data_IF_490971586866
#
_entry.id   IF_490971586866
#
_cell.length_a   1.000
_cell.length_b   1.000
_cell.length_c   1.000
_cell.angle_alpha   90.00
_cell.angle_beta   90.00
_cell.angle_gamma   90.00
#
_symmetry.space_group_name_H-M   'P 1'
#
loop_
_entity.id
_entity.type
_entity.pdbx_description
1 polymer ?
#
# COMPACT_ATOMS: atom_id res chain seq x y z
N UNK A 1 -1.87 29.67 12.65
CA UNK A 1 -0.28 29.07 12.61
C UNK A 1 -0.46 28.48 11.10
N UNK A 2 -0.05 30.00 10.48
CA UNK A 2 0.03 29.62 8.47
C UNK A 2 0.56 28.20 8.75
N UNK A 3 -0.64 27.28 7.31
CA UNK A 3 -0.54 26.22 6.97
C UNK A 3 1.11 25.29 6.47
N UNK A 4 1.30 26.33 5.59
CA UNK A 4 3.15 26.52 5.60
C UNK A 4 4.24 26.04 6.68
N UNK A 5 3.65 26.50 7.80
CA UNK A 5 4.98 26.46 9.12
C UNK A 5 4.72 24.99 9.87
N UNK A 6 3.25 24.85 10.02
CA UNK A 6 2.69 23.81 10.39
C UNK A 6 3.38 22.23 9.48
N UNK A 7 3.24 22.43 8.25
CA UNK A 7 3.86 21.35 7.28
C UNK A 7 5.12 21.19 7.33
N UNK A 8 5.94 22.48 7.80
CA UNK A 8 7.65 22.55 7.67
C UNK A 8 8.19 22.24 8.64
N UNK A 9 7.17 22.12 10.27
CA UNK A 9 7.23 21.43 11.18
C UNK A 9 7.26 20.04 11.39
N UNK A 10 6.16 19.43 10.74
CA UNK A 10 6.10 18.05 10.53
C UNK A 10 6.81 17.50 9.84
N UNK A 11 7.56 18.21 8.75
CA UNK A 11 8.36 17.47 8.15
C UNK A 11 9.70 17.69 8.00
N UNK A 12 10.07 18.62 9.39
CA UNK A 12 11.17 18.17 10.15
C UNK A 12 11.01 17.46 11.13
N UNK A 13 10.13 17.32 11.93
CA UNK A 13 9.89 16.41 12.97
C UNK A 13 9.79 14.59 12.19
N UNK A 14 9.37 14.57 10.87
CA UNK A 14 9.75 13.15 10.43
C UNK A 14 10.77 13.11 10.16
N UNK A 15 11.65 13.83 9.70
CA UNK A 15 12.82 13.59 9.21
C UNK A 15 13.74 13.56 10.29
N UNK A 16 13.50 14.17 11.51
CA UNK A 16 14.37 13.54 12.60
C UNK A 16 14.33 12.24 13.19
N UNK A 17 12.87 12.06 13.15
CA UNK A 17 12.00 10.35 13.21
C UNK A 17 12.81 9.48 12.35
N UNK A 18 12.92 9.84 11.12
CA UNK A 18 13.70 8.76 10.29
C UNK A 18 14.67 8.79 10.59
N UNK A 19 15.46 10.06 10.86
CA UNK A 19 17.00 9.78 11.13
C UNK A 19 17.42 8.92 12.69
N UNK A 20 17.09 9.11 13.35
CA UNK A 20 16.91 8.40 14.57
C UNK A 20 16.35 7.25 14.30
N UNK A 21 15.69 6.85 13.70
CA UNK A 21 15.51 4.82 13.34
C UNK A 21 16.76 5.11 12.22
N UNK A 22 17.16 5.43 11.45
CA UNK A 22 18.26 4.97 10.68
C UNK A 22 19.42 4.61 11.57
N UNK A 23 19.68 5.69 12.08
CA UNK A 23 20.59 5.54 13.46
C UNK A 23 20.81 4.55 14.44
N UNK A 24 19.29 3.84 14.86
CA UNK A 24 19.43 3.14 16.04
C UNK A 24 19.29 1.59 15.10
N UNK A 25 18.82 1.32 13.34
CA UNK A 25 18.92 0.56 12.88
C UNK A 25 20.78 0.28 12.50
N UNK A 26 21.31 0.93 12.23
CA UNK A 26 23.04 1.08 11.81
C UNK A 26 23.35 0.26 13.20
N UNK A 27 23.11 0.66 14.13
CA UNK A 27 23.89 -0.43 15.12
C UNK A 27 23.88 -1.93 15.95
N UNK A 28 24.70 -2.45 15.31
CA UNK A 28 24.67 -3.81 14.87
C UNK A 28 24.20 -4.20 16.18
N UNK A 29 24.38 -4.32 17.14
CA UNK A 29 23.30 -4.99 18.93
C UNK A 29 21.83 -4.61 18.30
N UNK A 30 21.30 -3.72 17.54
CA UNK A 30 20.00 -3.07 17.39
C UNK A 30 19.04 -4.17 16.75
N UNK A 31 19.78 -4.11 15.06
CA UNK A 31 19.78 -5.22 14.19
C UNK A 31 19.98 -6.58 14.93
N UNK A 32 20.54 -6.75 15.80
CA UNK A 32 20.71 -8.47 15.81
C UNK A 32 19.56 -9.16 16.84
N UNK A 33 19.29 -7.93 17.87
CA UNK A 33 17.88 -8.02 18.41
C UNK A 33 17.09 -7.72 18.20
N UNK A 34 16.56 -7.39 17.20
CA UNK A 34 15.60 -7.28 15.75
C UNK A 34 15.37 -8.66 15.27
N UNK A 35 16.01 -9.41 14.39
CA UNK A 35 17.01 -10.29 14.06
C UNK A 35 15.79 -11.82 14.91
N UNK A 36 16.48 -11.20 16.08
CA UNK A 36 16.18 -12.50 17.25
C UNK A 36 14.93 -12.98 17.72
N UNK A 37 14.42 -11.53 18.02
CA UNK A 37 12.85 -11.18 18.92
C UNK A 37 11.94 -11.32 17.20
N UNK A 38 12.59 -11.73 16.08
CA UNK A 38 11.88 -11.66 14.79
C UNK A 38 11.69 -13.30 15.00
N UNK A 39 13.02 -14.16 14.97
CA UNK A 39 12.94 -15.53 15.17
C UNK A 39 12.09 -16.03 16.46
N UNK A 40 12.21 -15.85 17.69
CA UNK A 40 11.61 -16.08 18.81
C UNK A 40 10.02 -16.02 18.54
N UNK A 41 9.65 -15.06 17.84
CA UNK A 41 7.88 -14.47 17.97
C UNK A 41 8.01 -14.45 16.15
N UNK A 42 7.69 -15.78 15.81
CA UNK A 42 7.54 -15.77 14.45
C UNK A 42 5.87 -15.32 14.00
N UNK A 43 5.03 -15.10 15.13
CA UNK A 43 3.76 -14.54 14.57
C UNK A 43 3.41 -13.25 14.65
N UNK A 44 4.49 -12.77 15.25
CA UNK A 44 4.12 -10.99 15.76
C UNK A 44 4.65 -10.40 14.15
N UNK A 45 5.49 -10.31 13.50
CA UNK A 45 5.92 -9.68 12.71
C UNK A 45 5.17 -9.88 11.06
N UNK A 46 4.49 -11.48 10.82
CA UNK A 46 3.96 -11.67 9.82
C UNK A 46 2.43 -10.95 10.44
N UNK A 47 1.80 -10.90 11.60
CA UNK A 47 0.74 -10.25 12.09
C UNK A 47 0.52 -8.53 12.07
N UNK A 48 1.70 -8.29 11.98
CA UNK A 48 1.81 -6.67 12.00
C UNK A 48 1.65 -6.50 10.44
N UNK A 49 2.83 -7.17 9.31
CA UNK A 49 2.27 -6.36 8.19
C UNK A 49 1.25 -6.76 7.19
N UNK A 50 0.37 -7.86 7.87
CA UNK A 50 -1.07 -8.07 7.30
C UNK A 50 -1.83 -7.13 7.82
N UNK A 51 -1.36 -6.55 9.03
CA UNK A 51 -2.75 -5.30 9.67
C UNK A 51 -2.44 -4.28 9.01
N UNK A 52 -0.55 -4.12 8.95
CA UNK A 52 -0.10 -2.55 8.36
C UNK A 52 -0.90 -2.50 7.38
N UNK A 53 -1.11 -3.84 6.43
CA UNK A 53 -1.47 -3.84 4.75
C UNK A 53 -2.99 -3.07 5.02
N UNK A 54 -3.86 -3.47 6.11
CA UNK A 54 -5.13 -3.57 5.82
C UNK A 54 -5.17 -1.78 6.10
N UNK A 55 -4.62 -1.39 7.09
CA UNK A 55 -4.97 -0.06 7.61
C UNK A 55 -4.43 0.77 6.49
N UNK A 56 -3.24 0.81 5.78
CA UNK A 56 -3.34 1.42 4.72
C UNK A 56 -3.97 1.37 3.78
N UNK A 57 -4.82 0.63 3.35
CA UNK A 57 -5.91 0.54 2.43
C UNK A 57 -7.12 0.99 2.51
N UNK A 58 -6.90 0.68 4.33
CA UNK A 58 -8.88 0.99 4.76
C UNK A 58 -8.50 2.59 4.53
N UNK A 59 -6.79 2.99 5.32
CA UNK A 59 -6.82 4.79 5.22
C UNK A 59 -5.72 5.50 4.39
N UNK A 60 -6.31 5.64 3.13
CA UNK A 60 -5.09 5.54 2.08
C UNK A 60 -4.20 6.95 1.81
N UNK A 61 -4.12 7.41 3.39
CA UNK A 61 -3.25 7.98 3.53
C UNK A 61 -1.63 7.49 3.76
N UNK A 62 -1.32 6.45 3.80
CA UNK A 62 -0.06 5.77 4.63
C UNK A 62 0.42 4.76 3.44
N UNK A 63 1.50 5.36 2.82
CA UNK A 63 2.54 4.54 2.16
C UNK A 63 2.57 2.86 2.56
N UNK A 64 1.78 2.47 2.69
CA UNK A 64 2.03 1.21 3.27
C UNK A 64 2.77 0.05 2.37
N UNK A 65 2.49 0.10 1.76
CA UNK A 65 3.69 -0.51 0.23
C UNK A 65 5.35 -0.52 0.51
N UNK A 66 5.59 0.69 0.97
CA UNK A 66 6.93 0.65 1.41
C UNK A 66 7.03 0.63 2.98
N UNK A 67 6.71 -0.14 3.57
CA UNK A 67 7.01 -0.83 4.66
C UNK A 67 6.95 -2.66 4.34
N UNK A 68 5.91 -2.75 3.55
CA UNK A 68 6.37 -4.49 2.85
C UNK A 68 7.65 -4.52 2.05
N UNK A 69 8.16 -3.60 1.89
CA UNK A 69 9.27 -3.64 1.24
C UNK A 69 10.71 -3.47 1.88
N UNK A 70 10.25 -2.86 2.99
CA UNK A 70 11.42 -2.87 4.19
C UNK A 70 11.82 -4.09 5.20
N UNK A 71 10.78 -5.32 5.34
CA UNK A 71 10.64 -5.96 5.80
C UNK A 71 10.95 -7.29 5.27
N UNK A 72 11.22 -7.21 3.94
CA UNK A 72 11.93 -8.43 2.61
C UNK A 72 13.37 -9.16 3.24
N UNK A 73 14.14 -8.14 4.16
CA UNK A 73 15.30 -8.82 4.58
C UNK A 73 15.08 -9.69 5.56
N UNK A 74 13.68 -9.62 6.44
CA UNK A 74 13.78 -10.08 8.15
C UNK A 74 13.08 -11.66 7.12
N UNK A 75 11.83 -11.43 6.13
CA UNK A 75 11.05 -12.72 6.08
C UNK A 75 12.11 -13.32 4.74
N UNK A 76 12.04 -12.88 3.82
CA UNK A 76 12.30 -13.37 2.75
C UNK A 76 11.14 -12.96 1.69
N UNK A 77 11.50 -12.27 0.78
CA UNK A 77 10.42 -12.09 -0.35
C UNK A 77 9.14 -12.76 -0.48
N UNK A 78 9.49 -14.22 -0.20
CA UNK A 78 8.22 -15.24 -1.06
C UNK A 78 6.80 -14.71 0.01
N UNK A 79 8.02 -14.83 1.97
CA UNK A 79 6.63 -15.02 3.03
C UNK A 79 6.54 -13.65 3.00
N UNK A 80 7.21 -12.43 2.91
CA UNK A 80 6.37 -10.68 2.67
C UNK A 80 5.43 -10.67 1.68
N UNK A 81 5.72 -10.75 0.25
CA UNK A 81 4.64 -11.13 -0.51
C UNK A 81 3.63 -11.77 -0.09
N UNK A 82 3.19 -13.05 0.35
CA UNK A 82 2.05 -13.61 0.85
C UNK A 82 1.40 -12.85 2.16
N UNK A 83 1.99 -12.58 3.11
CA UNK A 83 1.60 -11.54 3.86
C UNK A 83 1.19 -10.35 3.28
N UNK A 84 1.74 -9.53 2.81
CA UNK A 84 1.36 -8.69 1.81
C UNK A 84 0.03 -8.84 1.36
N UNK A 85 0.01 -9.65 0.13
CA UNK A 85 -0.73 -10.18 -0.48
C UNK A 85 -2.39 -10.44 0.17
N UNK A 86 -2.07 -11.00 1.68
CA UNK A 86 -3.50 -11.64 2.79
C UNK A 86 -3.89 -10.21 3.04
N UNK A 87 -2.97 -8.95 3.64
CA UNK A 87 -3.29 -7.81 3.89
C UNK A 87 -3.95 -7.20 2.73
N UNK A 88 -3.68 -6.94 1.38
CA UNK A 88 -4.34 -6.78 0.27
C UNK A 88 -5.49 -6.63 0.23
N UNK A 89 -5.68 -8.33 0.43
CA UNK A 89 -7.31 -9.09 -0.20
C UNK A 89 -8.32 -8.34 1.39
N UNK A 90 -8.05 -8.50 2.56
CA UNK A 90 -8.50 -8.16 3.65
C UNK A 90 -8.82 -6.72 3.11
N UNK A 91 -7.67 -5.52 3.32
CA UNK A 91 -7.98 -4.17 3.50
C UNK A 91 -9.07 -4.13 2.28
N UNK A 92 -8.82 -4.59 0.86
CA UNK A 92 -9.58 -4.29 -0.51
C UNK A 92 -10.50 -4.74 -0.23
N UNK A 93 -11.07 -5.81 0.79
CA UNK A 93 -12.33 -6.13 0.67
C UNK A 93 -13.37 -5.13 1.58
N UNK A 94 -12.44 -5.05 2.23
CA UNK A 94 -13.42 -4.55 3.29
C UNK A 94 -13.63 -3.03 3.33
N UNK A 95 -12.68 -2.12 2.10
CA UNK A 95 -12.93 -0.90 1.42
C UNK A 95 -14.02 -1.26 0.64
N UNK A 96 -14.14 -2.19 0.00
CA UNK A 96 -15.13 -2.40 -1.23
C UNK A 96 -16.63 -2.56 -0.89
N UNK A 97 -16.87 -3.27 0.74
CA UNK A 97 -18.27 -3.73 1.54
C UNK A 97 -18.24 -2.47 2.25
N UNK A 98 -17.45 -1.23 2.69
CA UNK A 98 -17.72 -0.23 2.95
C UNK A 98 -18.44 0.41 1.98
N UNK A 99 -17.71 0.64 1.02
CA UNK A 99 -18.47 1.80 -0.33
C UNK A 99 -19.21 0.83 -0.99
N UNK A 100 -19.71 -0.13 -0.80
CA UNK A 100 -21.13 -1.00 -1.16
C UNK A 100 -22.18 -0.80 -0.36
N UNK A 101 -22.23 0.04 1.09
CA UNK A 101 -23.19 -0.42 1.42
C UNK A 101 -24.19 0.85 1.77
N UNK A 102 -22.87 1.90 1.30
CA UNK A 102 -23.05 3.62 1.11
C UNK A 102 -23.67 3.92 -0.56
N UNK A 103 -23.37 2.84 -1.35
CA UNK A 103 -23.96 3.17 -2.86
C UNK A 103 -24.82 3.31 -3.54
N UNK A 104 -26.25 2.92 -3.20
CA UNK A 104 -27.74 3.91 -3.67
C UNK A 104 -27.81 5.21 -3.15
N UNK A 105 -27.65 5.64 -1.71
CA UNK A 105 -27.31 7.04 -1.13
C UNK A 105 -26.73 8.05 -2.16
N UNK A 106 -25.29 7.44 -2.40
CA UNK A 106 -24.33 8.19 -3.04
C UNK A 106 -24.59 8.34 -4.30
N UNK A 107 -24.94 6.95 -4.84
CA UNK A 107 -25.41 7.42 -6.49
C UNK A 107 -27.07 8.44 -6.67
N UNK A 108 -27.45 8.32 -6.17
CA UNK A 108 -28.45 9.17 -5.39
C UNK A 108 -28.41 10.43 -6.20
N UNK A 109 -27.12 10.60 -5.17
CA UNK A 109 -26.88 12.54 -4.86
C UNK A 109 -25.64 12.74 -6.09
N UNK A 110 -24.85 11.89 -6.71
CA UNK A 110 -23.48 12.10 -7.12
C UNK A 110 -23.70 11.71 -9.01
N UNK A 111 -24.18 13.08 -9.66
CA UNK A 111 -24.82 12.92 -11.31
C UNK A 111 -23.01 12.16 -11.74
N UNK A 112 -22.12 12.10 -11.46
CA UNK A 112 -20.91 11.52 -12.11
C UNK A 112 -20.73 10.14 -11.65
N UNK A 113 -21.53 9.40 -10.69
CA UNK A 113 -21.92 8.32 -10.50
C UNK A 113 -22.89 7.61 -10.93
N UNK A 114 -23.94 7.96 -11.78
CA UNK A 114 -25.12 7.80 -12.44
C UNK A 114 -24.47 7.67 -13.88
N UNK A 115 -23.65 8.21 -14.41
CA UNK A 115 -22.95 8.14 -15.62
C UNK A 115 -22.26 6.96 -15.78
N UNK A 116 -21.46 6.97 -14.64
CA UNK A 116 -20.56 5.51 -14.89
C UNK A 116 -21.39 4.30 -14.56
N UNK A 117 -22.54 4.87 -13.87
CA UNK A 117 -23.45 3.36 -14.13
C UNK A 117 -24.43 3.01 -15.39
N UNK A 118 -24.33 3.90 -16.05
CA UNK A 118 -24.57 4.01 -17.65
C UNK A 118 -24.12 3.15 -18.48
N UNK A 119 -22.83 3.90 -18.35
CA UNK A 119 -21.82 3.15 -18.62
C UNK A 119 -21.57 2.13 -18.83
N UNK A 120 -21.47 1.35 -17.47
CA UNK A 120 -21.29 0.12 -17.08
C UNK A 120 -22.70 -0.50 -17.80
N UNK A 121 -23.98 -0.35 -18.16
CA UNK A 121 -24.42 -1.08 -18.53
C UNK A 121 -24.54 -0.95 -19.79
N UNK A 122 -23.97 -0.13 -20.53
CA UNK A 122 -23.51 -0.33 -22.01
C UNK A 122 -22.00 -1.35 -22.70
N UNK A 123 -21.70 -1.57 -21.63
CA UNK A 123 -20.65 -2.69 -21.64
C UNK A 123 -20.84 -4.20 -21.36
N UNK A 124 -20.44 -4.80 -22.25
CA UNK A 124 -20.39 -6.40 -22.47
C UNK A 124 -19.97 -6.63 -20.81
N UNK A 125 -20.44 -7.93 -19.88
CA UNK A 125 -19.54 -8.63 -18.94
C UNK A 125 -17.91 -8.67 -19.09
N UNK A 126 -17.56 -9.22 -20.33
CA UNK A 126 -15.82 -9.19 -20.18
C UNK A 126 -14.99 -7.84 -20.00
N UNK A 127 -16.06 -6.75 -20.83
CA UNK A 127 -15.19 -5.63 -21.10
C UNK A 127 -15.33 -5.18 -19.90
N UNK A 128 -16.17 -5.35 -18.61
CA UNK A 128 -16.25 -4.55 -17.18
C UNK A 128 -15.37 -5.58 -16.65
N UNK A 129 -14.95 -6.61 -16.71
CA UNK A 129 -13.95 -7.80 -15.89
C UNK A 129 -12.50 -6.86 -16.52
N UNK A 130 -12.49 -6.53 -17.36
CA UNK A 130 -10.94 -6.37 -18.39
C UNK A 130 -10.38 -4.88 -17.69
N UNK A 131 -11.84 -4.18 -18.09
CA UNK A 131 -11.85 -2.55 -17.54
C UNK A 131 -10.72 -2.55 -15.92
N UNK A 132 -11.61 -3.69 -15.25
CA UNK A 132 -11.36 -3.03 -13.97
C UNK A 132 -9.67 -3.76 -13.16
N UNK A 133 -9.48 -5.09 -14.07
CA UNK A 133 -8.44 -5.62 -14.02
C UNK A 133 -6.99 -4.64 -14.29
N UNK A 134 -7.41 -4.06 -15.56
CA UNK A 134 -6.10 -3.11 -16.34
C UNK A 134 -6.20 -1.93 -15.19
N UNK A 135 -7.40 -1.21 -14.93
CA UNK A 135 -7.31 -0.30 -13.54
C UNK A 135 -6.68 -0.71 -12.25
N UNK A 136 -6.86 -2.14 -12.02
CA UNK A 136 -5.75 -2.52 -10.38
C UNK A 136 -4.77 -2.92 -10.78
N UNK A 137 -3.86 -3.03 -12.29
CA UNK A 137 -2.94 -2.84 -12.98
C UNK A 137 -2.27 -1.72 -12.84
N UNK A 138 -2.86 -0.68 -13.82
CA UNK A 138 -2.04 0.51 -13.54
C UNK A 138 -2.05 1.65 -12.69
N UNK A 139 -2.85 1.15 -11.32
CA UNK A 139 -3.19 1.59 -10.11
C UNK A 139 -2.45 1.18 -9.00
N UNK A 140 -1.29 0.92 -9.28
CA UNK A 140 -0.72 0.41 -8.19
C UNK A 140 -0.46 0.91 -6.82
N UNK A 141 0.16 2.55 -7.21
CA UNK A 141 0.30 3.73 -6.15
C UNK A 141 -1.29 4.21 -5.76
N UNK A 142 -2.27 4.20 -6.30
CA UNK A 142 -3.51 4.41 -5.87
C UNK A 142 -4.60 3.14 -5.42
N UNK A 143 -3.85 1.73 -5.40
CA UNK A 143 -4.89 1.31 -5.35
C UNK A 143 -5.57 1.17 -3.38
N UNK A 144 -5.67 1.70 -2.82
CA UNK A 144 -6.41 2.16 -1.70
C UNK A 144 -7.73 3.17 -2.13
N UNK A 145 -7.60 3.75 -3.23
CA UNK A 145 -9.02 4.24 -3.52
C UNK A 145 -9.62 3.95 -4.37
N UNK A 146 -9.23 2.52 -5.57
CA UNK A 146 -9.31 1.92 -6.50
C UNK A 146 -10.50 1.02 -6.01
N UNK A 147 -10.64 0.67 -4.98
CA UNK A 147 -10.76 -0.56 -3.75
C UNK A 147 -12.36 0.57 -3.32
N UNK A 148 -12.72 1.15 -3.30
CA UNK A 148 -13.73 2.25 -2.44
C UNK A 148 -14.40 2.32 -4.11
N UNK A 149 -13.76 3.20 -4.93
CA UNK A 149 -14.05 2.97 -6.12
C UNK A 149 -15.40 1.93 -6.96
N UNK A 150 -14.80 0.66 -7.14
CA UNK A 150 -15.34 -0.14 -7.51
C UNK A 150 -16.37 -0.88 -6.49
N UNK A 151 -16.47 -0.62 -5.02
CA UNK A 151 -17.54 -0.94 -3.88
C UNK A 151 -18.90 -0.21 -4.39
N UNK A 152 -18.56 1.16 -5.16
CA UNK A 152 -19.68 2.61 -5.51
C UNK A 152 -20.13 2.03 -7.12
N UNK A 153 -19.42 0.74 -7.68
CA UNK A 153 -19.77 0.58 -9.06
C UNK A 153 -20.44 -0.80 -9.02
N UNK A 154 -20.98 -1.03 -10.13
CA UNK A 154 -22.42 -2.30 -10.41
C UNK A 154 -21.62 -3.70 -10.48
N UNK A 155 -20.34 -3.66 -10.52
CA UNK A 155 -19.53 -5.08 -10.51
C UNK A 155 -20.05 -6.01 -9.00
N UNK A 156 -19.82 -7.45 -9.15
CA UNK A 156 -19.76 -8.11 -7.91
C UNK A 156 -18.58 -8.29 -7.64
N UNK A 157 -18.60 -8.56 -6.22
CA UNK A 157 -17.43 -9.13 -5.24
C UNK A 157 -16.63 -9.93 -6.10
N UNK A 158 -16.92 -11.21 -6.38
CA UNK A 158 -16.08 -12.12 -6.85
C UNK A 158 -15.19 -11.36 -8.25
N UNK A 159 -15.69 -11.01 -8.90
CA UNK A 159 -14.75 -10.27 -10.10
C UNK A 159 -14.64 -9.53 -9.80
N UNK A 160 -14.47 -8.34 -8.86
CA UNK A 160 -13.61 -7.41 -8.27
C UNK A 160 -12.22 -7.91 -7.13
N UNK A 161 -12.61 -9.35 -6.48
CA UNK A 161 -11.83 -9.84 -5.60
C UNK A 161 -10.86 -10.69 -7.09
N UNK A 162 -11.23 -11.19 -7.45
CA UNK A 162 -10.88 -11.78 -9.03
C UNK A 162 -9.62 -11.25 -9.52
N UNK A 163 -10.07 -9.85 -9.84
CA UNK A 163 -9.37 -8.67 -10.46
C UNK A 163 -8.04 -8.75 -9.36
N UNK A 164 -8.38 -8.43 -8.45
CA UNK A 164 -7.57 -7.92 -7.42
C UNK A 164 -6.55 -8.78 -7.13
N UNK A 165 -6.61 -10.14 -7.46
CA UNK A 165 -5.51 -11.40 -7.31
C UNK A 165 -4.88 -11.28 -8.75
N UNK A 166 -5.56 -10.83 -9.65
CA UNK A 166 -4.97 -10.86 -10.95
C UNK A 166 -3.98 -9.97 -10.97
N UNK A 167 -4.40 -8.78 -10.34
CA UNK A 167 -3.52 -7.46 -10.51
C UNK A 167 -2.31 -7.83 -9.54
N UNK A 168 -2.35 -8.75 -8.43
CA UNK A 168 -1.12 -8.86 -7.27
C UNK A 168 -0.27 -9.91 -7.87
N UNK A 169 -0.72 -10.48 -9.38
CA UNK A 169 0.99 -11.34 -9.93
C UNK A 169 2.31 -10.40 -10.46
N UNK A 170 2.00 -9.89 -10.55
CA UNK A 170 2.86 -8.45 -11.03
C UNK A 170 4.09 -8.41 -9.90
N UNK A 171 3.32 -8.31 -9.25
CA UNK A 171 3.69 -7.91 -7.35
C UNK A 171 4.78 -8.86 -7.01
N UNK A 172 4.84 -10.14 -7.59
CA UNK A 172 6.31 -11.52 -7.05
C UNK A 172 7.10 -10.92 -8.04
N UNK A 173 7.02 -9.86 -9.37
CA UNK A 173 8.32 -9.43 -9.44
C UNK A 173 9.61 -8.60 -9.11
N UNK A 174 8.49 -8.18 -8.49
CA UNK A 174 8.62 -6.41 -8.28
C UNK A 174 8.93 -7.16 -6.62
N UNK A 175 8.86 -7.71 -5.87
CA UNK A 175 9.54 -8.31 -4.60
C UNK A 175 10.46 -9.17 -4.49
N UNK A 176 10.81 -10.02 -5.89
CA UNK A 176 11.78 -10.61 -6.38
C UNK A 176 13.12 -9.76 -6.47
N UNK A 177 12.69 -8.54 -7.51
CA UNK A 177 14.08 -8.43 -8.03
C UNK A 177 14.12 -7.13 -7.01
N UNK A 178 12.86 -6.86 -6.39
CA UNK A 178 13.49 -5.93 -5.11
C UNK A 178 14.36 -6.36 -4.21
N UNK A 179 14.20 -7.53 -4.01
CA UNK A 179 15.57 -8.40 -2.69
C UNK A 179 16.36 -8.77 -3.60
N UNK A 180 16.18 -9.04 -4.95
CA UNK A 180 18.28 -9.03 -5.49
C UNK A 180 18.71 -7.60 -5.75
N UNK A 181 17.98 -6.57 -6.41
CA UNK A 181 18.54 -5.27 -6.52
C UNK A 181 19.00 -4.80 -5.03
N UNK A 182 18.38 -5.00 -3.83
CA UNK A 182 18.63 -4.65 -2.53
C UNK A 182 19.55 -5.84 -1.64
N UNK A 183 19.92 -6.92 -2.53
CA UNK A 183 21.08 -7.46 -2.10
C UNK A 183 22.56 -6.97 -2.43
N UNK A 184 22.25 -6.50 -3.97
CA UNK A 184 23.12 -5.88 -4.63
C UNK A 184 23.94 -4.82 -4.77
N UNK A 185 22.40 -3.58 -4.03
CA UNK A 185 23.12 -2.11 -4.16
C UNK A 185 23.72 -2.06 -2.47
N UNK A 186 22.76 -2.82 -1.67
CA UNK A 186 23.21 -2.46 0.13
C UNK A 186 23.52 -3.48 1.10
N UNK A 187 23.86 -4.64 -0.17
CA UNK A 187 24.73 -5.86 0.43
C UNK A 187 23.41 -6.55 1.96
N UNK A 188 24.02 -6.96 2.41
CA UNK A 188 22.88 -7.42 3.89
C UNK A 188 22.45 -6.59 4.91
N UNK A 189 22.86 -5.26 4.36
CA UNK A 189 22.37 -4.73 5.59
C UNK A 189 20.92 -3.68 6.05
N UNK A 190 20.11 -4.37 6.76
CA UNK A 190 18.74 -4.01 6.74
C UNK A 190 18.90 -2.82 7.28
N UNK A 191 19.55 -1.61 7.79
CA UNK A 191 19.50 -0.64 8.10
C UNK A 191 19.57 0.95 6.83
N UNK A 192 19.85 0.14 5.79
CA UNK A 192 20.08 1.21 4.47
C UNK A 192 18.67 0.79 3.45
N UNK A 193 18.07 -0.20 3.58
CA UNK A 193 17.10 -0.55 3.45
C UNK A 193 16.05 0.65 3.95
N UNK A 194 15.84 0.85 5.42
CA UNK A 194 14.91 1.29 5.62
C UNK A 194 15.03 2.89 6.10
N UNK A 195 16.38 2.81 5.65
CA UNK A 195 16.77 4.33 5.54
C UNK A 195 16.24 5.15 4.04
N UNK A 196 16.31 4.19 3.17
CA UNK A 196 15.90 4.57 1.61
C UNK A 196 14.42 4.17 1.50
N UNK A 197 13.82 3.96 2.09
CA UNK A 197 12.35 3.67 2.18
C UNK A 197 11.72 4.55 2.93
N UNK A 198 12.34 4.82 4.20
CA UNK A 198 12.02 6.40 4.87
C UNK A 198 12.24 7.78 4.21
N UNK A 199 13.24 8.01 2.98
CA UNK A 199 13.50 8.89 2.60
C UNK A 199 12.86 9.03 0.97
N UNK A 200 12.08 7.52 0.56
CA UNK A 200 11.35 7.97 -0.63
C UNK A 200 9.74 7.72 0.41
N UNK A 201 9.40 7.73 1.13
CA UNK A 201 8.32 7.83 1.62
C UNK A 201 8.26 9.38 2.25
N UNK A 202 9.34 10.14 2.61
CA UNK A 202 9.47 11.36 2.97
C UNK A 202 9.58 12.08 1.35
N UNK A 203 10.22 11.32 0.80
CA UNK A 203 10.08 12.13 -0.83
C UNK A 203 8.62 11.99 -1.13
N UNK A 204 7.83 11.40 -1.41
CA UNK A 204 6.27 11.09 -1.60
C UNK A 204 5.87 12.30 -0.77
N UNK A 205 5.62 12.26 -0.03
CA UNK A 205 5.01 12.89 1.52
C UNK A 205 5.27 14.61 0.93
N UNK A 206 6.73 14.86 0.67
CA UNK A 206 6.80 15.81 0.46
C UNK A 206 6.36 16.59 -1.06
N UNK A 207 6.33 15.42 -1.97
CA UNK A 207 5.84 15.76 -3.46
C UNK A 207 4.57 16.04 -3.74
N UNK A 208 3.56 15.14 -2.50
CA UNK A 208 2.12 15.25 -2.90
C UNK A 208 1.75 16.79 -1.87
N UNK A 209 2.70 17.64 -1.52
CA UNK A 209 2.24 19.18 -0.85
C UNK A 209 2.42 19.68 -2.29
N UNK A 210 2.82 19.71 -2.86
CA UNK A 210 3.50 20.06 -4.39
C UNK A 210 1.93 20.44 -5.71
N UNK A 211 1.99 19.29 -5.06
CA UNK A 211 -0.05 18.91 -6.56
C UNK A 211 -1.24 19.09 -5.83
N UNK A 212 -1.25 19.48 -4.50
CA UNK A 212 -2.27 20.33 -3.45
C UNK A 212 -2.16 21.82 -3.56
N UNK A 213 -1.11 22.22 -3.67
CA UNK A 213 -1.25 23.77 -3.77
C UNK A 213 -1.12 24.72 -4.97
N UNK A 214 -1.14 23.55 -6.10
CA UNK A 214 -1.85 24.12 -7.65
C UNK A 214 -3.86 24.00 -7.17
#
# INVERSE_FOLDING_TARGET
MNKKYIFAIVSILFFFFGLSIILLVINPSYTDNIVRFTREHKFYGPLFLVLWRILGIVVPAIPAGVVSFAVVPLFGWQLTYVYTLIGILIGTSTSFWLARKFREPLVAKFLPLQKIHKLEDSLSHKKRFAAIVALRLFTVPVMDFSSYIAGLTKISFAKFFLATIIASIPDIGIFYFGEELYKRVFGKSIAIAVAMLFFLALGYFLFRRRSSLK
#
